data_IF_754816835046
#
_entry.id   IF_754816835046
#
_cell.length_a   1.000
_cell.length_b   1.000
_cell.length_c   1.000
_cell.angle_alpha   90.00
_cell.angle_beta   90.00
_cell.angle_gamma   90.00
#
_symmetry.space_group_name_H-M   'P 1'
#
loop_
_entity.id
_entity.type
_entity.pdbx_description
1 polymer ?
#
# COMPACT_ATOMS: atom_id res chain seq x y z
N UNK A 1 -69.08 28.80 -0.52
CA UNK A 1 -68.58 28.07 0.02
C UNK A 1 -68.86 26.43 0.05
N UNK A 2 -69.44 25.80 -0.47
CA UNK A 2 -69.49 24.21 -0.62
C UNK A 2 -68.28 23.75 -2.07
N UNK A 3 -67.72 24.31 -3.19
CA UNK A 3 -66.51 24.38 -3.82
C UNK A 3 -65.41 24.42 -3.42
N UNK A 4 -64.92 25.22 -2.57
CA UNK A 4 -63.94 25.21 -1.63
C UNK A 4 -63.78 23.98 -0.94
N UNK A 5 -64.83 23.65 -0.38
CA UNK A 5 -64.61 22.50 0.93
C UNK A 5 -64.73 20.96 0.11
N UNK A 6 -64.74 20.88 -1.16
CA UNK A 6 -64.75 19.98 -1.84
C UNK A 6 -63.29 19.87 -2.30
N UNK A 7 -62.68 20.92 -3.05
CA UNK A 7 -61.48 20.82 -3.05
C UNK A 7 -60.57 20.59 -1.82
N UNK A 8 -60.55 21.49 -0.80
CA UNK A 8 -59.41 21.17 0.32
C UNK A 8 -59.78 19.54 0.79
N UNK A 9 -61.12 18.61 0.90
CA UNK A 9 -61.44 17.50 1.27
C UNK A 9 -60.74 16.66 0.17
N UNK A 10 -60.76 16.75 -1.49
CA UNK A 10 -59.64 16.30 -2.21
C UNK A 10 -58.35 16.38 -1.92
N UNK A 11 -57.86 17.46 -1.69
CA UNK A 11 -56.50 17.75 -1.52
C UNK A 11 -55.63 17.20 -0.37
N UNK A 12 -57.06 16.59 0.60
CA UNK A 12 -56.68 15.79 2.41
C UNK A 12 -56.43 13.91 1.90
N UNK A 13 -57.55 14.20 0.93
CA UNK A 13 -57.38 12.33 0.18
C UNK A 13 -56.14 12.21 -0.35
N UNK A 14 -55.50 12.89 -1.19
CA UNK A 14 -54.67 12.88 -1.99
C UNK A 14 -53.23 13.06 -1.23
N UNK A 15 -53.43 14.01 0.13
CA UNK A 15 -52.17 13.74 0.65
C UNK A 15 -52.44 12.19 1.69
N UNK A 16 -53.16 11.73 2.12
CA UNK A 16 -53.66 10.48 2.70
C UNK A 16 -53.33 9.49 1.96
N UNK A 17 -53.69 9.17 0.50
CA UNK A 17 -52.91 8.21 -0.67
C UNK A 17 -51.03 8.29 -0.69
N UNK A 18 -50.68 9.43 -0.33
CA UNK A 18 -49.54 9.60 -0.58
C UNK A 18 -49.04 9.31 0.85
N UNK A 19 -48.83 9.54 1.67
CA UNK A 19 -48.37 9.15 2.52
C UNK A 19 -48.81 7.92 3.15
N UNK A 20 -49.83 6.97 2.57
CA UNK A 20 -50.43 5.35 2.03
C UNK A 20 -49.10 5.01 1.91
N UNK A 21 -48.89 5.53 0.83
CA UNK A 21 -47.80 4.80 -0.76
C UNK A 21 -46.69 5.08 0.00
N UNK A 22 -46.01 6.31 0.11
CA UNK A 22 -44.64 6.40 1.12
C UNK A 22 -44.47 5.49 2.44
N UNK A 23 -46.12 5.07 3.33
CA UNK A 23 -45.63 4.19 4.66
C UNK A 23 -45.73 3.26 4.30
N UNK A 24 -46.25 2.65 3.37
CA UNK A 24 -46.37 1.30 2.04
C UNK A 24 -45.09 0.79 2.00
N UNK A 25 -44.29 1.86 1.53
CA UNK A 25 -43.14 1.31 0.72
C UNK A 25 -42.14 1.73 1.74
N UNK A 26 -41.98 2.27 2.56
CA UNK A 26 -41.37 2.01 4.15
C UNK A 26 -41.38 1.04 4.72
N UNK A 27 -42.19 0.15 4.84
CA UNK A 27 -42.84 -0.82 5.45
C UNK A 27 -42.56 -2.32 4.37
N UNK A 28 -42.78 -2.45 3.27
CA UNK A 28 -41.88 -2.91 1.83
C UNK A 28 -40.88 -2.76 2.21
N UNK A 29 -39.77 -1.60 2.23
CA UNK A 29 -38.25 -1.65 2.18
C UNK A 29 -37.93 -2.00 3.37
N UNK A 30 -38.57 -2.19 4.56
CA UNK A 30 -38.12 -2.50 6.14
C UNK A 30 -38.17 -3.95 5.80
N UNK A 31 -39.15 -4.18 5.31
CA UNK A 31 -39.51 -5.97 5.69
C UNK A 31 -38.76 -6.59 4.08
N UNK A 32 -38.58 -5.81 3.21
CA UNK A 32 -37.00 -6.56 2.36
C UNK A 32 -35.82 -6.68 3.15
N UNK A 33 -35.48 -5.71 3.68
CA UNK A 33 -34.10 -5.72 5.01
C UNK A 33 -34.20 -6.88 5.68
N UNK A 34 -35.22 -7.41 5.60
CA UNK A 34 -35.08 -8.13 7.58
C UNK A 34 -34.87 -9.76 7.33
N UNK A 35 -34.61 -10.14 5.75
CA UNK A 35 -34.44 -11.94 5.50
C UNK A 35 -33.09 -11.78 4.30
N UNK A 36 -32.85 -10.60 3.91
CA UNK A 36 -31.86 -10.66 2.65
C UNK A 36 -31.73 -9.24 2.41
N UNK A 37 -30.23 -8.91 2.77
CA UNK A 37 -29.53 -7.64 2.14
C UNK A 37 -29.25 -8.09 1.14
N UNK A 38 -29.80 -7.01 -0.04
CA UNK A 38 -28.79 -6.98 -1.75
C UNK A 38 -28.30 -5.94 -1.59
N UNK A 39 -27.14 -5.15 -1.95
CA UNK A 39 -26.39 -3.91 -1.98
C UNK A 39 -25.59 -4.23 -3.30
N UNK A 40 -25.82 -3.11 -4.10
CA UNK A 40 -25.23 -2.46 -5.28
C UNK A 40 -24.29 -1.99 -5.35
N UNK A 41 -22.91 -1.98 -5.86
CA UNK A 41 -21.89 -1.14 -5.68
C UNK A 41 -21.31 -1.21 -6.99
N UNK A 42 -21.79 -0.15 -7.62
CA UNK A 42 -21.37 -0.27 -9.40
C UNK A 42 -21.98 -0.83 -10.01
N UNK A 43 -21.07 -2.33 -10.70
CA UNK A 43 -21.73 -2.99 -11.23
C UNK A 43 -21.82 -4.00 -10.41
N UNK A 44 -21.45 -4.26 -9.85
CA UNK A 44 -21.39 -5.91 -8.60
C UNK A 44 -22.56 -5.63 -8.07
N UNK A 45 -23.06 -6.77 -7.79
CA UNK A 45 -24.50 -6.83 -6.66
C UNK A 45 -23.88 -7.84 -6.16
N UNK A 46 -24.02 -8.06 -4.57
CA UNK A 46 -24.30 -8.57 -3.54
C UNK A 46 -25.28 -8.65 -2.93
N UNK A 47 -25.84 -10.12 -2.59
CA UNK A 47 -26.86 -10.95 -2.19
C UNK A 47 -26.07 -11.55 -0.75
N UNK A 48 -26.71 -11.08 0.19
CA UNK A 48 -26.48 -11.65 1.69
C UNK A 48 -27.95 -12.33 1.94
N UNK A 49 -27.96 -13.65 1.35
CA UNK A 49 -29.04 -14.33 2.21
C UNK A 49 -29.55 -14.43 3.12
N UNK A 50 -28.80 -14.06 4.32
CA UNK A 50 -29.01 -14.81 6.03
C UNK A 50 -28.66 -12.94 5.85
N UNK A 51 -28.71 -11.96 5.60
CA UNK A 51 -28.52 -10.39 5.87
C UNK A 51 -26.65 -10.30 6.47
N UNK A 52 -26.46 -8.74 5.86
CA UNK A 52 -25.05 -8.40 6.12
C UNK A 52 -24.81 -8.25 7.57
N UNK A 53 -25.35 -8.68 8.50
CA UNK A 53 -25.16 -8.48 9.78
C UNK A 53 -25.42 -9.59 10.57
N UNK A 54 -24.91 -10.15 11.60
CA UNK A 54 -24.89 -11.69 12.45
C UNK A 54 -25.05 -11.33 13.69
N UNK A 55 -25.31 -12.28 14.07
CA UNK A 55 -25.96 -12.32 15.72
C UNK A 55 -25.97 -13.49 16.16
N UNK A 56 -25.24 -14.57 16.41
CA UNK A 56 -25.10 -16.15 16.38
C UNK A 56 -25.04 -16.65 17.83
N UNK A 57 -24.65 -17.86 17.94
CA UNK A 57 -24.45 -18.78 18.87
C UNK A 57 -24.29 -20.01 18.54
N UNK A 58 -23.11 -21.14 18.89
CA UNK A 58 -22.57 -22.38 18.37
C UNK A 58 -22.29 -22.15 17.05
N UNK A 59 -21.96 -23.55 16.22
CA UNK A 59 -21.73 -23.77 15.04
C UNK A 59 -22.74 -23.45 14.13
N UNK A 60 -22.47 -22.21 13.32
CA UNK A 60 -23.20 -22.08 12.43
C UNK A 60 -22.70 -21.79 10.83
N UNK A 61 -23.39 -21.48 10.02
CA UNK A 61 -22.66 -20.76 8.39
C UNK A 61 -23.98 -19.74 8.14
N UNK A 62 -23.40 -19.01 7.35
CA UNK A 62 -23.93 -17.69 6.66
C UNK A 62 -23.66 -18.33 5.20
N UNK A 63 -24.53 -17.21 4.07
CA UNK A 63 -24.00 -17.60 2.33
C UNK A 63 -24.34 -16.27 2.31
N UNK A 64 -23.91 -15.89 1.13
CA UNK A 64 -23.50 -15.06 0.16
C UNK A 64 -23.16 -15.10 -1.08
N UNK A 65 -23.68 -13.88 -2.06
CA UNK A 65 -23.48 -14.03 -3.91
C UNK A 65 -22.64 -12.58 -3.88
N UNK A 66 -21.78 -12.71 -4.96
CA UNK A 66 -21.60 -11.61 -5.31
C UNK A 66 -21.24 -11.69 -7.03
N UNK A 67 -22.15 -10.92 -7.76
CA UNK A 67 -22.02 -10.83 -8.89
C UNK A 67 -21.72 -9.82 -9.69
N UNK A 68 -20.74 -10.04 -10.57
CA UNK A 68 -20.23 -9.03 -11.34
C UNK A 68 -21.56 -8.47 -12.76
N UNK A 69 -22.21 -7.34 -12.89
CA UNK A 69 -22.93 -7.35 -13.71
C UNK A 69 -22.31 -6.76 -14.92
N UNK A 70 -21.04 -6.60 -15.18
CA UNK A 70 -20.00 -6.23 -16.37
C UNK A 70 -19.66 -7.22 -17.36
N UNK A 71 -19.57 -6.88 -18.57
CA UNK A 71 -18.58 -7.51 -19.87
C UNK A 71 -16.86 -8.00 -18.94
N UNK A 72 -16.39 -7.18 -18.36
CA UNK A 72 -14.88 -6.50 -17.98
C UNK A 72 -14.81 -7.35 -16.29
N UNK A 73 -13.82 -7.91 -16.32
CA UNK A 73 -13.70 -8.31 -14.69
C UNK A 73 -14.01 -7.40 -13.79
N UNK A 74 -13.87 -7.31 -12.80
CA UNK A 74 -13.89 -6.53 -11.80
C UNK A 74 -12.89 -7.50 -10.60
N UNK A 75 -12.81 -6.41 -9.47
CA UNK A 75 -12.10 -6.67 -8.28
C UNK A 75 -13.16 -6.16 -6.98
N UNK A 76 -12.50 -6.65 -6.17
CA UNK A 76 -13.94 -6.42 -4.42
C UNK A 76 -12.62 -7.17 -3.80
N UNK A 77 -13.64 -6.41 -2.22
CA UNK A 77 -12.62 -7.27 -1.00
C UNK A 77 -13.91 -7.74 -0.32
N UNK A 78 -13.22 -8.50 0.62
CA UNK A 78 -14.04 -8.96 1.28
C UNK A 78 -13.26 -8.51 3.01
N UNK A 79 -14.27 -8.32 3.95
CA UNK A 79 -14.03 -7.47 5.06
C UNK A 79 -15.07 -7.97 6.30
N UNK A 80 -14.70 -8.22 7.55
CA UNK A 80 -15.40 -8.36 8.75
C UNK A 80 -15.56 -7.05 9.61
N UNK A 81 -16.32 -7.08 10.04
CA UNK A 81 -16.31 -5.52 10.70
C UNK A 81 -17.14 -5.48 12.27
N UNK A 82 -16.72 -4.99 12.75
CA UNK A 82 -18.06 -4.78 14.27
C UNK A 82 -17.96 -5.68 14.75
N UNK A 83 -17.01 -6.59 14.81
CA UNK A 83 -16.88 -8.17 14.85
C UNK A 83 -16.94 -8.15 16.93
N UNK A 84 -17.76 -8.81 17.69
CA UNK A 84 -17.58 -9.18 19.00
C UNK A 84 -17.58 -10.66 18.85
N UNK A 85 -16.59 -11.59 19.61
CA UNK A 85 -16.16 -12.88 19.59
C UNK A 85 -15.08 -13.66 20.75
N UNK A 86 -15.69 -14.40 21.39
CA UNK A 86 -14.16 -15.05 21.99
C UNK A 86 -14.20 -16.70 21.63
N UNK A 87 -13.02 -17.04 21.49
CA UNK A 87 -12.82 -18.64 20.72
C UNK A 87 -13.31 -18.58 19.47
N UNK A 88 -14.06 -17.99 19.06
CA UNK A 88 -14.63 -18.22 17.54
C UNK A 88 -13.44 -18.33 16.65
N UNK A 89 -13.89 -19.65 15.50
CA UNK A 89 -13.19 -19.39 14.37
C UNK A 89 -14.18 -19.46 13.26
N UNK A 90 -13.92 -19.01 11.68
CA UNK A 90 -14.26 -19.40 10.89
C UNK A 90 -13.17 -19.50 9.82
N UNK A 91 -14.33 -20.27 8.92
CA UNK A 91 -13.76 -20.72 7.70
C UNK A 91 -14.80 -20.06 6.42
N UNK A 92 -14.07 -19.54 5.60
CA UNK A 92 -14.59 -18.82 4.12
C UNK A 92 -14.31 -19.84 2.84
N UNK A 93 -15.23 -19.97 2.05
CA UNK A 93 -15.33 -20.84 1.22
C UNK A 93 -15.88 -20.45 0.24
N UNK A 94 -15.33 -20.19 -1.11
CA UNK A 94 -15.89 -19.73 -2.77
C UNK A 94 -16.01 -21.04 -3.43
N UNK A 95 -17.29 -21.27 -4.39
CA UNK A 95 -17.39 -21.67 -5.30
C UNK A 95 -16.27 -21.40 -6.45
N UNK A 96 -15.50 -20.84 -6.59
CA UNK A 96 -14.33 -20.84 -6.96
C UNK A 96 -12.89 -20.95 -6.53
N UNK A 97 -13.10 -21.89 -5.56
CA UNK A 97 -12.26 -22.67 -4.63
C UNK A 97 -11.38 -21.79 -3.75
N UNK A 98 -11.83 -20.42 -3.27
CA UNK A 98 -11.00 -19.91 -2.07
C UNK A 98 -11.49 -20.56 -1.06
N UNK A 99 -10.31 -20.56 -0.12
CA UNK A 99 -10.73 -21.18 1.07
C UNK A 99 -9.72 -20.69 2.22
N UNK A 100 -10.03 -19.34 3.15
CA UNK A 100 -9.61 -19.08 4.15
C UNK A 100 -10.07 -19.26 5.55
N UNK A 101 -9.33 -19.75 6.77
CA UNK A 101 -9.39 -19.73 7.93
C UNK A 101 -8.47 -19.03 8.52
N UNK A 102 -9.51 -18.70 9.60
CA UNK A 102 -8.92 -17.41 10.70
C UNK A 102 -9.93 -17.84 11.96
N UNK A 103 -9.05 -16.76 12.86
CA UNK A 103 -10.28 -16.47 14.42
C UNK A 103 -10.96 -15.41 13.54
N UNK A 104 -11.90 -15.71 14.47
CA UNK A 104 -13.02 -14.22 14.37
C UNK A 104 -12.60 -12.77 14.82
N UNK A 105 -12.12 -12.10 14.09
CA UNK A 105 -12.03 -10.54 14.35
C UNK A 105 -12.70 -9.87 13.37
N UNK A 106 -12.04 -8.66 13.52
CA UNK A 106 -12.45 -7.56 12.90
C UNK A 106 -11.28 -7.29 11.67
N UNK A 107 -11.34 -7.84 10.33
CA UNK A 107 -10.45 -8.07 9.63
C UNK A 107 -10.51 -7.91 8.22
N UNK A 108 -9.60 -7.60 7.55
CA UNK A 108 -9.86 -7.89 5.75
C UNK A 108 -9.16 -9.22 5.66
N UNK A 109 -10.26 -10.28 5.11
CA UNK A 109 -10.44 -11.42 4.84
C UNK A 109 -9.60 -11.43 3.66
N UNK A 110 -9.96 -10.56 2.63
CA UNK A 110 -9.68 -10.63 1.22
C UNK A 110 -9.41 -9.46 0.74
N UNK A 111 -8.36 -9.12 0.66
CA UNK A 111 -8.04 -7.35 0.01
C UNK A 111 -8.39 -7.59 -1.41
N UNK A 112 -8.15 -8.33 -2.20
CA UNK A 112 -8.82 -8.31 -3.66
C UNK A 112 -8.97 -9.86 -4.48
N UNK A 113 -10.12 -9.81 -4.69
CA UNK A 113 -11.09 -10.87 -5.24
C UNK A 113 -11.56 -10.42 -6.46
N UNK A 114 -10.70 -11.47 -7.57
CA UNK A 114 -11.25 -11.29 -9.07
C UNK A 114 -12.19 -12.10 -9.36
N UNK A 115 -13.08 -11.27 -10.24
CA UNK A 115 -14.37 -11.87 -10.46
C UNK A 115 -15.01 -11.63 -12.08
N UNK A 116 -14.92 -12.48 -13.02
CA UNK A 116 -15.33 -12.20 -14.49
C UNK A 116 -16.16 -11.36 -14.97
N UNK A 117 -16.30 -11.15 -16.16
CA UNK A 117 -17.86 -10.17 -16.45
C UNK A 117 -18.47 -11.40 -16.48
N UNK A 118 -19.72 -11.11 -16.02
CA UNK A 118 -20.97 -11.41 -16.08
C UNK A 118 -20.76 -13.19 -15.07
N UNK A 119 -19.82 -12.92 -14.53
CA UNK A 119 -20.03 -13.94 -13.53
C UNK A 119 -21.04 -13.57 -12.14
N UNK A 120 -20.97 -15.04 -11.40
CA UNK A 120 -21.58 -15.23 -9.98
C UNK A 120 -20.62 -16.17 -9.09
N UNK A 121 -20.04 -15.65 -7.93
CA UNK A 121 -19.20 -16.38 -6.89
C UNK A 121 -19.99 -16.81 -5.90
N UNK A 122 -20.13 -17.59 -5.26
CA UNK A 122 -20.93 -18.00 -4.11
C UNK A 122 -20.37 -18.16 -2.83
N UNK A 123 -20.67 -17.46 -1.55
CA UNK A 123 -19.66 -17.78 -0.63
C UNK A 123 -20.59 -18.38 0.42
N UNK A 124 -20.06 -19.56 1.51
CA UNK A 124 -20.10 -19.67 2.39
C UNK A 124 -19.43 -19.44 3.68
N UNK A 125 -19.45 -18.51 4.71
CA UNK A 125 -18.73 -18.53 6.01
C UNK A 125 -19.38 -19.46 6.82
N UNK A 126 -18.73 -20.13 7.53
CA UNK A 126 -18.87 -20.92 8.65
C UNK A 126 -17.78 -20.92 9.76
N UNK A 127 -19.08 -20.79 10.74
CA UNK A 127 -18.18 -20.85 12.21
C UNK A 127 -18.14 -21.88 12.93
N UNK A 128 -16.49 -22.05 13.75
CA UNK A 128 -16.57 -22.81 14.74
C UNK A 128 -16.55 -22.41 16.65
N UNK A 129 -17.34 -23.00 16.83
CA UNK A 129 -17.00 -22.34 18.54
C UNK A 129 -17.02 -24.11 19.57
N UNK A 130 -16.17 -23.22 20.64
CA UNK A 130 -16.38 -24.85 21.73
C UNK A 130 -17.82 -24.50 22.44
N UNK A 131 -18.76 -24.78 22.52
CA UNK A 131 -19.91 -24.85 23.26
C UNK A 131 -20.76 -23.88 22.50
N UNK A 132 -21.71 -23.01 23.24
CA UNK A 132 -23.15 -22.15 22.76
C UNK A 132 -22.08 -20.51 22.67
N UNK A 133 -21.50 -20.56 22.41
CA UNK A 133 -20.52 -18.96 22.53
C UNK A 133 -21.51 -17.77 21.48
N UNK A 134 -22.14 -16.94 22.21
CA UNK A 134 -22.35 -16.09 21.09
C UNK A 134 -21.30 -14.90 20.32
N UNK A 135 -21.63 -14.86 19.30
CA UNK A 135 -20.84 -14.13 18.42
C UNK A 135 -21.37 -12.75 17.31
N UNK A 136 -20.79 -12.05 17.13
CA UNK A 136 -21.32 -11.28 16.06
C UNK A 136 -20.83 -10.48 15.20
N UNK A 137 -21.28 -9.48 14.41
CA UNK A 137 -20.70 -8.89 13.08
C UNK A 137 -20.99 -8.28 11.94
N UNK A 138 -20.11 -7.96 10.79
CA UNK A 138 -20.64 -7.14 9.62
C UNK A 138 -20.14 -7.84 8.74
N UNK A 139 -20.34 -8.71 7.63
CA UNK A 139 -19.40 -8.48 6.73
C UNK A 139 -20.44 -7.50 5.57
N UNK A 140 -19.25 -6.69 5.24
CA UNK A 140 -18.55 -5.79 4.29
C UNK A 140 -18.06 -6.21 2.79
N UNK A 141 -18.61 -6.01 1.86
CA UNK A 141 -17.95 -6.36 0.47
C UNK A 141 -17.93 -5.09 -0.37
N UNK A 142 -17.04 -4.18 -0.81
CA UNK A 142 -16.97 -3.74 -1.55
C UNK A 142 -16.42 -3.51 -3.09
N UNK A 143 -16.47 -2.61 -4.00
CA UNK A 143 -15.76 -2.94 -5.09
C UNK A 143 -14.85 -2.50 -4.48
N UNK A 144 -13.69 -3.35 -5.26
CA UNK A 144 -12.00 -2.48 -5.64
C UNK A 144 -12.28 -1.97 -6.66
N UNK A 145 -12.30 -0.22 -6.89
CA UNK A 145 -12.56 0.32 -7.89
C UNK A 145 -10.78 -0.34 -8.73
N UNK A 146 -11.23 -0.74 -10.12
CA UNK A 146 -10.51 -1.31 -10.67
C UNK A 146 -9.05 -0.24 -10.68
N UNK A 147 -8.29 -0.57 -9.62
CA UNK A 147 -6.81 0.18 -8.88
C UNK A 147 -6.82 1.38 -9.92
N UNK A 148 -7.50 2.19 -9.79
CA UNK A 148 -7.22 3.87 -10.50
C UNK A 148 -5.10 3.26 -10.77
N UNK A 149 -4.75 2.73 -11.98
CA UNK A 149 -3.36 2.23 -12.00
C UNK A 149 -2.80 3.23 -11.24
N UNK A 150 -2.38 2.69 -10.02
CA UNK A 150 -1.65 2.48 -8.91
C UNK A 150 -0.26 3.44 -9.91
N UNK A 151 0.44 4.44 -9.11
CA UNK A 151 1.57 5.02 -9.98
C UNK A 151 2.72 4.08 -10.21
N UNK A 152 2.69 2.68 -9.62
CA UNK A 152 3.80 1.94 -9.91
C UNK A 152 3.10 1.33 -11.05
N UNK A 153 2.01 1.04 -11.52
CA UNK A 153 1.05 0.28 -12.98
C UNK A 153 1.79 1.73 -14.23
N UNK A 154 1.57 2.73 -13.89
CA UNK A 154 1.66 3.70 -14.13
C UNK A 154 2.89 3.78 -15.19
N UNK A 155 4.14 3.66 -13.94
CA UNK A 155 5.85 3.81 -13.96
C UNK A 155 5.66 2.49 -15.24
N UNK A 156 5.26 1.03 -14.72
CA UNK A 156 5.62 -0.28 -15.18
C UNK A 156 5.00 -0.03 -16.61
N UNK A 157 4.12 0.40 -16.96
CA UNK A 157 2.87 0.39 -18.11
C UNK A 157 3.83 1.47 -19.33
N UNK A 158 4.44 2.74 -18.11
CA UNK A 158 5.44 3.63 -19.46
C UNK A 158 7.06 3.27 -19.47
N UNK A 159 7.49 2.12 -18.92
CA UNK A 159 8.44 1.77 -19.11
C UNK A 159 8.42 0.07 -19.16
N UNK A 160 9.72 -0.08 -19.95
CA UNK A 160 9.98 -1.65 -20.30
C UNK A 160 11.18 -2.04 -19.21
N UNK A 161 10.73 -2.91 -18.58
CA UNK A 161 11.31 -3.75 -17.89
C UNK A 161 13.01 -4.12 -18.75
N UNK A 162 13.74 -4.46 -18.15
CA UNK A 162 14.94 -5.04 -19.12
C UNK A 162 15.53 -5.88 -17.99
N UNK A 163 15.86 -6.88 -18.54
CA UNK A 163 16.02 -8.69 -18.12
C UNK A 163 17.82 -8.40 -17.33
N UNK A 164 18.59 -7.55 -18.29
CA UNK A 164 20.01 -7.32 -17.64
C UNK A 164 20.31 -5.92 -18.18
N UNK A 165 21.57 -5.72 -16.80
CA UNK A 165 21.78 -4.58 -16.73
C UNK A 165 22.71 -4.41 -17.76
N UNK A 166 23.02 -3.63 -18.34
CA UNK A 166 24.67 -2.92 -19.53
C UNK A 166 25.64 -3.21 -19.20
N UNK A 167 25.65 -2.99 -17.72
CA UNK A 167 27.01 -3.32 -16.93
C UNK A 167 26.88 -4.36 -15.48
N UNK A 168 27.61 -4.51 -14.98
CA UNK A 168 27.37 -5.03 -13.79
C UNK A 168 26.54 -4.39 -12.65
N UNK A 169 26.05 -4.66 -11.76
CA UNK A 169 25.52 -4.10 -11.31
C UNK A 169 25.93 -3.30 -9.91
N UNK A 170 27.16 -3.89 -9.83
CA UNK A 170 27.96 -3.05 -8.62
C UNK A 170 29.09 -2.60 -9.30
N UNK A 171 29.11 -2.49 -10.72
CA UNK A 171 29.50 -1.18 -11.01
C UNK A 171 29.31 0.13 -11.53
N UNK A 172 29.37 1.06 -11.74
CA UNK A 172 29.06 2.16 -12.19
C UNK A 172 28.61 2.60 -13.56
N UNK A 173 27.49 2.96 -13.85
CA UNK A 173 26.92 2.54 -15.04
C UNK A 173 27.13 3.86 -16.16
N UNK A 174 27.10 3.34 -17.52
CA UNK A 174 27.65 4.03 -18.61
C UNK A 174 26.95 4.78 -19.51
N UNK A 175 25.65 4.27 -19.42
CA UNK A 175 24.72 4.86 -20.45
C UNK A 175 23.11 4.80 -19.40
N UNK A 176 22.21 5.32 -20.25
CA UNK A 176 21.09 5.03 -19.35
C UNK A 176 20.42 3.57 -19.60
N UNK A 177 20.44 2.70 -18.80
CA UNK A 177 19.95 1.31 -18.74
C UNK A 177 18.57 1.20 -18.28
N UNK A 178 17.88 1.96 -18.40
CA UNK A 178 16.25 1.96 -17.72
C UNK A 178 16.22 1.25 -16.45
N UNK A 179 14.65 0.74 -16.30
CA UNK A 179 14.18 -0.26 -15.98
C UNK A 179 14.59 -1.32 -15.50
N UNK A 180 15.07 -1.92 -14.00
CA UNK A 180 15.36 -3.39 -14.35
C UNK A 180 14.62 -3.97 -12.66
N UNK A 181 14.76 -5.16 -12.70
CA UNK A 181 13.96 -6.23 -11.57
C UNK A 181 15.11 -6.76 -10.85
N UNK A 182 14.90 -6.55 -9.27
CA UNK A 182 15.39 -7.51 -8.11
C UNK A 182 14.79 -7.29 -7.34
N UNK A 183 14.59 -9.02 -6.18
CA UNK A 183 14.37 -8.84 -4.82
C UNK A 183 14.50 -8.10 -3.89
N UNK A 184 13.48 -7.53 -3.13
CA UNK A 184 13.82 -6.78 -1.59
C UNK A 184 12.94 -7.70 -0.87
N UNK A 185 13.09 -7.04 0.41
CA UNK A 185 12.62 -7.57 1.74
C UNK A 185 10.95 -8.01 1.42
N UNK A 186 10.41 -7.52 0.65
CA UNK A 186 9.08 -7.71 0.37
C UNK A 186 8.37 -8.01 -1.32
N UNK A 187 9.73 -8.66 -2.00
CA UNK A 187 8.59 -9.41 -2.92
C UNK A 187 9.96 -8.58 -4.54
N UNK A 188 9.74 -8.70 -5.50
CA UNK A 188 9.98 -7.96 -7.01
C UNK A 188 10.26 -6.59 -6.94
N UNK A 189 11.18 -6.12 -6.54
CA UNK A 189 10.78 -4.63 -6.40
C UNK A 189 11.93 -3.95 -8.02
N UNK A 190 11.38 -3.29 -8.82
CA UNK A 190 12.03 -2.58 -9.90
C UNK A 190 12.40 -0.91 -9.63
N UNK A 191 13.86 -0.82 -9.79
CA UNK A 191 14.19 0.26 -9.94
C UNK A 191 15.25 0.62 -11.19
N UNK A 192 15.19 2.22 -11.21
CA UNK A 192 16.12 2.71 -12.61
C UNK A 192 17.62 2.59 -12.59
N UNK A 193 18.48 2.68 -13.33
CA UNK A 193 19.68 2.38 -13.72
C UNK A 193 20.36 3.21 -14.80
N UNK A 194 21.18 4.00 -14.44
CA UNK A 194 22.18 4.80 -15.49
C UNK A 194 21.32 6.31 -15.27
N UNK A 195 21.67 6.83 -16.56
CA UNK A 195 21.25 7.89 -17.03
C UNK A 195 20.04 8.48 -17.39
N UNK A 196 19.03 7.75 -16.80
CA UNK A 196 17.63 7.50 -17.43
C UNK A 196 16.99 9.18 -16.91
N UNK A 197 16.17 9.24 -18.07
CA UNK A 197 15.70 11.01 -17.75
C UNK A 197 14.21 11.08 -17.55
N UNK A 198 13.47 9.74 -17.80
CA UNK A 198 11.94 9.44 -17.09
C UNK A 198 11.71 9.38 -16.03
N UNK A 199 12.08 9.29 -14.83
CA UNK A 199 11.87 9.10 -13.60
C UNK A 199 11.88 10.20 -12.79
N UNK A 200 11.04 11.02 -13.05
CA UNK A 200 11.04 12.68 -12.56
C UNK A 200 9.09 12.92 -12.01
N UNK A 201 9.22 13.04 -10.94
CA UNK A 201 7.59 13.58 -10.18
C UNK A 201 7.85 14.45 -9.55
N UNK A 202 6.70 15.09 -9.79
CA UNK A 202 6.14 16.52 -8.82
C UNK A 202 5.45 15.39 -7.83
N UNK A 203 5.73 16.47 -6.80
CA UNK A 203 4.60 15.54 -5.38
C UNK A 203 5.11 17.08 -4.21
N UNK A 204 3.89 17.06 -3.75
CA UNK A 204 4.13 18.30 -2.60
C UNK A 204 4.79 19.30 -3.37
N UNK A 205 4.77 19.68 -4.07
CA UNK A 205 5.47 20.56 -5.08
C UNK A 205 6.92 21.31 -5.07
N UNK A 206 7.50 19.52 -5.12
CA UNK A 206 9.38 19.29 -5.24
C UNK A 206 9.14 18.48 -6.23
N UNK A 207 10.19 18.76 -6.85
CA UNK A 207 10.79 17.77 -8.02
C UNK A 207 11.37 16.52 -7.48
N UNK A 208 10.96 14.95 -7.85
CA UNK A 208 12.06 13.91 -6.66
C UNK A 208 12.06 12.96 -8.37
N UNK A 209 13.02 11.93 -7.63
CA UNK A 209 13.57 11.44 -8.69
C UNK A 209 13.03 9.59 -7.82
N UNK A 210 12.45 8.80 -8.91
CA UNK A 210 12.23 7.60 -8.59
C UNK A 210 13.26 6.22 -8.18
N UNK A 211 13.28 6.33 -7.46
CA UNK A 211 14.39 4.86 -6.81
C UNK A 211 14.06 3.64 -7.47
N UNK A 212 12.98 3.65 -6.66
CA UNK A 212 12.25 2.21 -7.11
C UNK A 212 10.94 1.87 -7.17
N UNK A 213 10.32 1.11 -7.12
CA UNK A 213 8.94 0.56 -6.82
C UNK A 213 9.17 -1.02 -5.94
N UNK A 214 9.09 -0.66 -5.13
CA UNK A 214 9.18 -1.61 -3.68
C UNK A 214 7.86 -2.80 -3.69
N UNK A 215 8.63 -4.10 -3.30
CA UNK A 215 8.07 -5.68 -3.70
C UNK A 215 6.24 -5.58 -2.98
N UNK A 216 6.28 -4.44 -2.29
CA UNK A 216 5.04 -4.23 -1.87
C UNK A 216 4.09 -3.25 -2.83
N UNK A 217 4.64 -2.74 -3.67
CA UNK A 217 4.03 -1.74 -4.34
C UNK A 217 4.09 -0.22 -4.12
N UNK A 218 4.88 -0.07 -3.18
CA UNK A 218 5.30 1.27 -2.33
C UNK A 218 6.12 1.77 -3.29
N UNK A 219 6.43 3.22 -3.73
CA UNK A 219 7.59 3.98 -4.44
C UNK A 219 8.52 4.44 -3.52
N UNK A 220 9.71 4.47 -4.19
CA UNK A 220 10.67 4.81 -3.10
C UNK A 220 11.11 6.00 -3.64
N UNK A 221 11.05 7.36 -3.53
CA UNK A 221 11.27 8.64 -3.72
C UNK A 221 12.89 9.36 -3.38
N UNK A 222 13.79 9.94 -3.99
CA UNK A 222 14.41 11.00 -3.38
C UNK A 222 14.40 12.50 -3.83
N UNK A 223 14.36 13.15 -2.79
CA UNK A 223 14.41 14.89 -3.41
C UNK A 223 15.45 15.25 -4.53
N UNK A 224 15.30 16.22 -5.49
CA UNK A 224 15.97 16.56 -6.69
C UNK A 224 16.36 17.60 -6.25
N UNK A 225 17.15 17.73 -4.94
CA UNK A 225 17.68 19.02 -4.31
C UNK A 225 18.34 18.63 -2.97
N UNK A 226 18.63 19.74 -2.70
CA UNK A 226 19.03 20.39 -1.14
C UNK A 226 18.15 20.25 0.01
N UNK A 227 18.15 19.79 1.28
CA UNK A 227 17.68 20.53 2.44
C UNK A 227 18.57 20.97 3.30
N UNK A 228 18.84 22.69 3.10
CA UNK A 228 19.80 23.49 3.61
C UNK A 228 20.10 23.05 4.95
N UNK A 229 18.69 22.71 5.78
CA UNK A 229 18.64 22.97 7.45
C UNK A 229 19.08 21.43 7.75
N UNK A 230 19.55 20.19 7.15
CA UNK A 230 19.74 18.94 7.27
C UNK A 230 21.55 18.97 7.38
N UNK A 231 22.45 19.71 6.98
CA UNK A 231 23.85 19.82 7.33
C UNK A 231 24.57 19.69 8.26
N UNK A 232 24.27 18.85 9.33
CA UNK A 232 24.85 18.12 10.48
C UNK A 232 25.13 16.75 10.97
N UNK A 233 26.04 16.43 10.85
CA UNK A 233 26.26 14.85 11.89
C UNK A 233 25.84 13.78 12.13
N UNK A 234 26.49 13.27 11.79
CA UNK A 234 25.51 11.84 12.52
C UNK A 234 26.65 12.24 13.93
N UNK A 235 25.78 11.76 14.96
CA UNK A 235 26.24 11.21 16.31
C UNK A 235 26.89 9.67 16.68
N UNK A 236 27.73 9.67 17.16
CA UNK A 236 27.99 8.30 17.66
C UNK A 236 26.88 6.99 17.37
N UNK A 237 25.68 7.74 18.01
CA UNK A 237 25.02 6.65 18.02
C UNK A 237 24.02 6.22 16.73
N UNK A 238 24.45 4.94 16.61
CA UNK A 238 24.54 4.07 15.18
C UNK A 238 23.00 3.86 15.05
N UNK A 239 22.39 3.85 15.66
CA UNK A 239 20.64 3.91 15.54
C UNK A 239 20.38 5.29 14.85
N UNK A 240 19.53 4.70 13.65
CA UNK A 240 19.46 6.22 12.79
C UNK A 240 18.57 6.68 13.46
N UNK A 241 17.02 6.03 13.70
CA UNK A 241 16.22 7.09 14.91
C UNK A 241 16.44 7.95 16.24
N UNK A 242 17.66 7.82 16.43
CA UNK A 242 18.17 8.69 17.48
C UNK A 242 19.26 9.63 16.97
N UNK A 243 19.63 9.55 15.42
CA UNK A 243 20.73 10.52 15.30
C UNK A 243 19.93 11.92 15.04
N UNK A 244 20.93 13.06 14.92
CA UNK A 244 20.36 14.49 14.98
C UNK A 244 19.85 14.22 12.93
N UNK A 245 20.61 13.77 12.23
CA UNK A 245 19.89 13.91 10.83
C UNK A 245 18.54 13.36 10.79
N UNK A 246 18.39 12.19 11.57
CA UNK A 246 16.16 12.11 11.72
C UNK A 246 15.97 12.95 11.80
N UNK A 247 16.05 13.62 13.36
CA UNK A 247 15.50 14.62 13.90
C UNK A 247 15.12 15.82 12.62
N UNK A 248 16.12 15.94 11.98
CA UNK A 248 16.08 17.19 11.26
C UNK A 248 14.91 16.37 10.01
N UNK A 249 14.99 15.57 9.50
CA UNK A 249 14.01 15.08 8.21
C UNK A 249 13.16 15.11 9.07
N UNK A 250 12.63 14.56 10.00
CA UNK A 250 11.31 14.55 10.81
C UNK A 250 10.50 16.19 10.87
N UNK A 251 11.69 16.75 11.36
CA UNK A 251 11.14 18.20 11.34
C UNK A 251 10.94 18.83 10.16
N UNK A 252 11.77 18.65 9.23
CA UNK A 252 11.35 19.07 7.82
C UNK A 252 9.90 18.12 7.13
N UNK A 253 9.76 16.97 7.06
CA UNK A 253 8.77 16.35 6.93
C UNK A 253 7.46 17.17 7.57
N UNK A 254 7.40 17.20 9.14
CA UNK A 254 6.22 17.92 9.88
C UNK A 254 5.87 18.94 8.86
N UNK A 255 6.85 19.62 8.65
CA UNK A 255 6.87 21.20 8.06
C UNK A 255 6.46 21.04 6.70
N UNK A 256 6.58 20.38 5.89
CA UNK A 256 6.98 20.49 4.31
C UNK A 256 6.01 19.31 3.51
N UNK A 257 6.03 18.21 4.60
CA UNK A 257 5.08 16.77 3.68
C UNK A 257 3.43 16.59 4.71
N UNK A 258 3.52 16.77 5.91
CA UNK A 258 2.76 15.92 6.65
C UNK A 258 1.41 16.61 6.30
N UNK A 259 0.82 17.70 5.27
CA UNK A 259 -0.37 17.75 4.85
C UNK A 259 -0.70 16.68 3.87
N UNK A 260 0.25 16.17 3.12
CA UNK A 260 0.26 14.70 2.29
C UNK A 260 0.52 13.59 2.78
N UNK A 261 0.73 13.42 3.88
CA UNK A 261 0.62 12.17 4.71
C UNK A 261 -0.53 10.94 4.38
N UNK A 262 -1.16 11.04 4.11
CA UNK A 262 -2.32 10.19 3.44
C UNK A 262 -1.83 9.46 2.09
N UNK A 263 -0.62 9.87 1.43
CA UNK A 263 0.00 9.38 0.13
C UNK A 263 0.98 9.10 0.77
N UNK A 264 1.78 8.92 2.32
CA UNK A 264 3.41 8.71 2.32
C UNK A 264 3.12 7.14 2.88
N UNK A 265 3.82 6.39 2.68
CA UNK A 265 3.47 5.10 3.33
C UNK A 265 4.53 5.06 4.49
N UNK A 266 4.19 4.40 5.64
CA UNK A 266 4.96 3.91 6.63
C UNK A 266 5.96 2.95 5.75
N UNK A 267 7.32 3.01 6.00
CA UNK A 267 8.35 1.88 5.10
C UNK A 267 9.21 1.72 6.19
N UNK A 268 9.73 0.43 5.93
CA UNK A 268 10.81 -0.25 6.83
C UNK A 268 12.40 -0.01 5.92
N UNK A 269 12.70 1.10 6.09
CA UNK A 269 14.19 1.79 5.98
C UNK A 269 14.91 0.65 6.49
N UNK A 270 16.19 0.40 5.74
CA UNK A 270 17.54 -0.22 6.30
C UNK A 270 18.32 0.48 6.72
N UNK A 271 18.40 0.24 7.92
CA UNK A 271 19.85 1.02 8.74
C UNK A 271 20.71 0.13 8.84
N UNK A 272 21.83 0.07 7.96
CA UNK A 272 22.93 -1.15 7.49
C UNK A 272 24.23 -0.23 8.19
N UNK A 273 24.02 -0.68 9.42
CA UNK A 273 25.69 -0.13 10.26
C UNK A 273 25.89 -1.78 11.05
N UNK A 274 25.91 -2.44 10.36
CA UNK A 274 26.37 -3.42 10.55
C UNK A 274 28.08 -3.93 10.35
N UNK A 275 28.42 -4.08 11.56
CA UNK A 275 29.88 -4.61 11.28
C UNK A 275 30.46 -5.77 11.60
N UNK A 276 31.55 -6.13 10.41
CA UNK A 276 31.95 -6.98 10.23
C UNK A 276 33.88 -6.50 10.70
N UNK A 277 33.93 -7.44 12.28
CA UNK A 277 35.24 -6.72 12.75
C UNK A 277 35.11 -5.36 12.72
N UNK A 278 35.87 -4.59 12.29
CA UNK A 278 36.19 -3.06 12.30
C UNK A 278 35.58 -2.25 11.13
N UNK A 279 34.61 -3.39 9.84
CA UNK A 279 34.58 -3.00 8.93
C UNK A 279 32.89 -2.91 8.85
N UNK A 280 32.29 -1.98 8.25
CA UNK A 280 31.00 -2.34 7.71
C UNK A 280 30.80 -3.49 6.63
N UNK A 281 29.29 -3.93 6.68
CA UNK A 281 29.53 -4.89 5.81
C UNK A 281 28.77 -4.44 4.38
N UNK A 282 28.08 -3.25 4.58
CA UNK A 282 27.96 -2.52 3.81
C UNK A 282 28.88 -2.51 2.40
N UNK A 283 29.74 -1.71 2.78
CA UNK A 283 31.42 -1.52 2.40
C UNK A 283 31.90 -2.53 1.82
N UNK A 284 32.03 -3.84 2.48
CA UNK A 284 32.47 -4.87 1.49
C UNK A 284 32.18 -5.69 0.69
N UNK A 285 30.40 -5.20 0.72
CA UNK A 285 29.42 -5.60 -0.15
C UNK A 285 29.57 -4.85 -1.02
N UNK A 286 29.29 -3.64 -1.25
CA UNK A 286 29.16 -2.70 -1.98
C UNK A 286 30.39 -2.26 -2.98
N UNK A 287 31.41 -1.72 -2.21
CA UNK A 287 32.80 -1.41 -2.52
C UNK A 287 33.59 -2.54 -3.24
N UNK A 288 34.05 -3.47 -2.14
CA UNK A 288 34.83 -4.76 -2.63
C UNK A 288 34.17 -6.00 -3.37
N UNK A 289 33.53 -6.01 -2.79
CA UNK A 289 32.46 -7.74 -3.72
C UNK A 289 31.50 -7.12 -4.69
N UNK A 290 31.01 -5.69 -5.02
CA UNK A 290 30.19 -5.12 -5.62
C UNK A 290 29.05 -5.91 -6.23
N UNK A 291 28.46 -6.38 -4.86
CA UNK A 291 26.83 -7.11 -5.06
C UNK A 291 26.03 -6.47 -4.53
N UNK A 292 25.80 -5.01 -4.72
CA UNK A 292 24.87 -4.41 -4.07
C UNK A 292 23.12 -5.25 -3.98
N UNK A 293 22.73 -5.24 -2.89
CA UNK A 293 21.04 -5.93 -2.47
C UNK A 293 20.16 -4.53 -2.17
N UNK A 294 18.93 -5.34 -2.36
CA UNK A 294 17.89 -4.75 -2.05
C UNK A 294 17.27 -5.46 -0.31
N UNK A 295 18.01 -6.39 -0.39
CA UNK A 295 17.74 -6.96 1.14
C UNK A 295 18.16 -6.44 2.08
N UNK A 296 17.53 -5.75 3.06
CA UNK A 296 18.32 -5.48 4.20
C UNK A 296 18.88 -6.19 5.09
N UNK A 297 20.01 -6.14 5.45
CA UNK A 297 21.18 -6.70 6.34
C UNK A 297 21.60 -6.43 7.75
N UNK A 298 21.04 -5.14 7.36
CA UNK A 298 20.49 -4.41 8.92
C UNK A 298 19.49 -4.56 9.41
N UNK A 299 19.21 -3.45 10.56
CA UNK A 299 17.83 -3.27 11.57
C UNK A 299 17.70 -2.55 10.35
N UNK A 300 15.74 -2.96 10.43
CA UNK A 300 14.69 -2.13 9.82
C UNK A 300 13.72 -1.30 10.59
N UNK A 301 14.13 0.23 10.13
CA UNK A 301 13.34 1.54 11.39
C UNK A 301 12.18 1.35 10.60
N UNK A 302 11.06 1.40 10.80
CA UNK A 302 9.59 1.85 10.38
C UNK A 302 9.32 3.56 10.55
N UNK A 303 9.54 3.99 9.06
CA UNK A 303 9.06 5.21 9.04
C UNK A 303 8.81 6.04 7.58
N UNK A 304 8.02 7.03 7.44
CA UNK A 304 7.81 7.71 6.22
C UNK A 304 8.98 8.48 5.82
N UNK A 305 10.17 8.73 6.31
CA UNK A 305 10.84 9.20 5.79
C UNK A 305 12.29 8.68 6.27
N UNK A 306 13.70 8.32 5.25
CA UNK A 306 15.07 7.85 5.61
C UNK A 306 16.03 8.80 4.31
N UNK A 307 16.70 7.96 4.62
CA UNK A 307 18.10 7.73 3.46
C UNK A 307 17.95 6.87 2.46
N UNK A 308 19.22 7.14 1.42
CA UNK A 308 19.14 5.93 0.51
C UNK A 308 20.42 5.13 1.16
N UNK A 309 20.31 4.26 0.99
CA UNK A 309 21.32 3.03 1.45
C UNK A 309 22.59 2.92 0.68
N UNK A 310 24.08 2.69 0.50
CA UNK A 310 24.79 2.55 -0.40
C UNK A 310 24.55 1.37 -1.53
N UNK A 311 23.85 0.95 -0.91
CA UNK A 311 23.35 -0.41 -2.36
C UNK A 311 22.37 -0.16 -2.76
N UNK A 312 21.19 1.02 -2.36
CA UNK A 312 20.43 1.55 -3.14
C UNK A 312 21.20 2.63 -4.69
N UNK A 313 22.51 3.55 -4.27
CA UNK A 313 22.98 4.58 -5.01
C UNK A 313 23.80 3.09 -5.79
N UNK A 314 24.55 2.74 -5.49
CA UNK A 314 25.16 1.33 -6.63
C UNK A 314 24.38 0.53 -7.28
N UNK A 315 23.19 0.63 -6.96
CA UNK A 315 22.11 -0.36 -8.33
C UNK A 315 21.81 0.89 -8.91
N UNK A 316 21.45 1.75 -8.20
CA UNK A 316 21.41 3.55 -9.02
C UNK A 316 22.17 3.35 -10.49
N UNK A 317 23.82 2.82 -10.22
CA UNK A 317 24.76 3.42 -10.89
C UNK A 317 25.84 4.06 -10.90
N UNK A 318 25.55 4.73 -9.16
CA UNK A 318 27.01 5.03 -8.63
C UNK A 318 27.77 4.22 -8.11
N UNK A 319 28.77 3.81 -8.44
CA UNK A 319 29.36 2.91 -8.01
C UNK A 319 31.08 3.81 -7.43
N UNK A 320 31.19 4.63 -7.67
CA UNK A 320 32.53 5.49 -7.67
C UNK A 320 31.89 7.44 -7.55
N UNK A 321 33.16 7.66 -6.52
CA UNK A 321 32.62 9.18 -6.77
C UNK A 321 32.64 9.57 -7.95
N UNK A 322 33.27 9.28 -8.88
CA UNK A 322 33.63 10.38 -10.20
C UNK A 322 32.93 9.69 -11.25
N UNK A 323 31.76 9.07 -11.33
CA UNK A 323 30.32 8.51 -11.96
C UNK A 323 29.41 9.73 -12.13
N UNK A 324 29.39 10.21 -12.69
CA UNK A 324 28.12 11.48 -13.46
C UNK A 324 26.99 10.63 -14.21
N UNK A 325 26.66 9.52 -14.64
CA UNK A 325 26.51 9.12 -15.37
C UNK A 325 25.35 8.33 -14.92
N UNK A 326 24.84 8.75 -13.74
CA UNK A 326 23.21 8.14 -13.06
C UNK A 326 22.88 8.99 -12.66
N UNK A 327 21.58 8.98 -12.40
CA UNK A 327 20.77 10.06 -12.30
C UNK A 327 19.94 10.57 -11.11
N UNK A 328 21.41 10.21 -9.98
CA UNK A 328 21.09 9.92 -8.00
C UNK A 328 22.08 11.19 -8.47
N UNK A 329 23.00 11.40 -9.71
CA UNK A 329 24.37 12.64 -9.56
C UNK A 329 23.46 14.31 -9.95
N UNK A 330 23.64 15.01 -8.83
CA UNK A 330 23.57 15.84 -8.63
C UNK A 330 24.49 17.16 -8.69
N UNK A 331 24.25 17.95 -9.75
CA UNK A 331 25.33 18.75 -9.71
C UNK A 331 25.44 20.12 -9.16
N UNK A 332 24.18 19.86 -8.53
CA UNK A 332 23.79 21.50 -7.15
C UNK A 332 24.05 20.71 -5.54
N UNK A 333 24.47 19.50 -5.41
CA UNK A 333 25.33 18.91 -4.14
C UNK A 333 27.10 18.82 -4.36
N UNK A 334 27.29 20.03 -3.79
CA UNK A 334 28.81 20.25 -3.89
C UNK A 334 29.46 19.49 -2.69
N UNK A 335 29.33 18.55 -1.85
CA UNK A 335 29.68 17.66 -0.74
C UNK A 335 29.10 16.46 -0.55
N UNK A 336 29.47 15.61 0.08
CA UNK A 336 29.24 14.56 0.37
C UNK A 336 27.54 14.31 1.10
N UNK A 337 26.79 13.76 0.70
CA UNK A 337 25.44 13.43 1.70
C UNK A 337 25.78 11.91 2.26
N UNK A 338 24.68 11.99 2.81
CA UNK A 338 24.55 10.67 3.97
C UNK A 338 23.76 9.55 3.59
N UNK A 339 24.09 8.54 4.10
CA UNK A 339 23.44 7.39 3.65
C UNK A 339 22.64 6.42 4.80
N UNK A 340 22.33 5.38 4.95
CA UNK A 340 21.74 4.53 5.87
C UNK A 340 22.55 3.74 6.28
N UNK A 341 23.67 3.71 5.28
CA UNK A 341 24.77 2.40 5.41
C UNK A 341 25.85 3.30 6.26
N UNK A 342 26.63 2.61 7.15
CA UNK A 342 28.03 2.91 7.95
C UNK A 342 28.95 3.12 6.54
N UNK A 343 29.99 3.99 6.61
CA UNK A 343 31.37 4.11 6.16
C UNK A 343 32.34 3.14 6.09
N UNK A 344 33.42 3.04 5.72
CA UNK A 344 34.53 2.33 5.42
C UNK A 344 34.84 1.13 6.28
N UNK A 345 34.95 2.32 7.60
CA UNK A 345 35.84 1.52 8.86
C UNK A 345 34.91 1.75 9.93
N UNK A 346 34.72 1.22 11.17
CA UNK A 346 34.25 2.18 12.61
C UNK A 346 34.83 3.24 12.46
N UNK A 347 35.94 3.35 12.64
CA UNK A 347 37.06 4.95 12.64
C UNK A 347 37.02 5.45 11.60
N UNK A 348 36.28 5.31 10.39
CA UNK A 348 36.36 6.46 9.34
C UNK A 348 35.68 6.94 9.33
N UNK A 349 35.63 8.42 9.04
CA UNK A 349 35.18 9.30 8.53
C UNK A 349 35.37 10.07 7.39
N UNK A 350 35.12 8.96 6.58
CA UNK A 350 35.54 9.02 4.66
C UNK A 350 34.06 8.60 4.39
N UNK A 351 33.44 8.77 3.54
CA UNK A 351 32.09 8.55 2.77
C UNK A 351 32.39 7.92 1.75
N UNK A 352 32.75 6.86 1.15
CA UNK A 352 32.81 6.77 -0.93
C UNK A 352 32.04 6.99 -1.66
N UNK A 353 30.64 7.69 -1.22
CA UNK A 353 29.58 8.05 -2.26
C UNK A 353 29.82 10.01 -2.00
N UNK A 354 30.60 10.49 -2.59
CA UNK A 354 30.39 11.46 -2.71
C UNK A 354 29.49 12.33 -4.08
#
# INVERSE_FOLDING_TARGET
MRKRFKSILYFIFLLFIVCLSLGVGYIFYDKISSDSDIVVDGKITINYLNGKKFNLSGNNEITFSVTNNDSEAKYYYIQLTDVYANDVSYELISSDNLNITNNLKSEIVSNQVSINGNETINYTLKFKVNGNEKYSGTIQIGLKENEKNTFADVILASNKVNEKSLTSIGESAILDEGLLKKEDDHGVAYYFRGNVKNNNVLFADKNWKIVKINGDGSIKLVLDGVIDELSKYYEEDYAFSNSTIYKNLEKWYTNTLDSYGDYIAYYKYCNDYVLDDDNYLAYNRVITNKIPTYVCLGNLVNSRIGLLTVDEVSLAGGSTSENKNFYLYNEKITGAYYTMSGAMTRYSNYYPFA
#
